data_IF_220977628563
#
_entry.id   IF_220977628563
#
_cell.length_a   1.000
_cell.length_b   1.000
_cell.length_c   1.000
_cell.angle_alpha   90.00
_cell.angle_beta   90.00
_cell.angle_gamma   90.00
#
_symmetry.space_group_name_H-M   'P 1'
#
loop_
_entity.id
_entity.type
_entity.pdbx_description
1 polymer ?
#
# COMPACT_ATOMS: atom_id res chain seq x y z
N UNK A 1 -1.47 9.26 -15.78
CA UNK A 1 -0.48 8.06 -15.93
C UNK A 1 0.07 7.06 -14.74
N UNK A 2 -0.64 5.99 -14.70
CA UNK A 2 -0.62 4.88 -13.78
C UNK A 2 0.43 4.26 -13.62
N UNK A 3 1.72 4.68 -12.51
CA UNK A 3 2.73 3.88 -12.28
C UNK A 3 2.56 3.20 -11.67
N UNK A 4 2.86 1.79 -11.85
CA UNK A 4 3.19 0.65 -11.16
C UNK A 4 4.66 0.99 -10.40
N UNK A 5 4.75 0.54 -9.03
CA UNK A 5 5.71 0.99 -8.59
C UNK A 5 5.96 -0.03 -7.55
N UNK A 6 7.43 -1.08 -7.75
CA UNK A 6 8.10 -2.00 -6.97
C UNK A 6 9.13 -1.00 -6.56
N UNK A 7 8.22 -0.87 -4.94
CA UNK A 7 9.30 -1.32 -3.49
C UNK A 7 10.28 -0.61 -3.37
N UNK A 8 10.74 0.81 -3.60
CA UNK A 8 11.77 1.31 -2.52
C UNK A 8 11.17 2.83 -1.91
N UNK A 9 11.78 2.93 -0.70
CA UNK A 9 10.82 4.17 -0.10
C UNK A 9 11.32 5.18 -0.91
N UNK A 10 10.72 6.61 -0.72
CA UNK A 10 10.92 8.18 -1.23
C UNK A 10 12.13 8.69 -0.65
N UNK A 11 12.47 8.19 0.60
CA UNK A 11 13.86 8.51 1.42
C UNK A 11 15.03 8.24 0.68
N UNK A 12 14.80 6.65 -0.11
CA UNK A 12 16.06 6.29 -0.82
C UNK A 12 16.08 6.99 -2.35
N UNK A 13 15.60 6.98 -2.60
CA UNK A 13 14.77 8.12 -4.21
C UNK A 13 15.65 9.56 -3.74
N UNK A 14 15.23 9.92 -2.65
CA UNK A 14 15.98 11.41 -2.08
C UNK A 14 17.81 11.48 -2.40
N UNK A 15 17.81 10.04 -1.58
CA UNK A 15 19.49 9.89 -1.08
C UNK A 15 20.02 9.88 -2.45
N UNK A 16 19.85 8.45 -3.03
CA UNK A 16 20.18 8.36 -4.65
C UNK A 16 20.34 9.59 -5.79
N UNK A 17 19.44 10.95 -5.45
CA UNK A 17 19.42 12.03 -6.42
C UNK A 17 19.75 13.32 -5.86
N UNK A 18 20.83 13.43 -4.19
CA UNK A 18 21.06 14.76 -4.12
C UNK A 18 22.32 15.13 -4.80
N UNK A 19 22.19 14.70 -6.04
CA UNK A 19 23.48 15.36 -6.81
C UNK A 19 23.00 15.34 -8.01
N UNK A 20 22.24 16.68 -8.51
CA UNK A 20 22.48 16.32 -9.84
C UNK A 20 21.33 17.58 -10.44
N UNK A 21 21.31 18.98 -9.77
CA UNK A 21 20.66 19.52 -10.83
C UNK A 21 20.69 19.43 -12.85
N UNK A 22 19.90 19.05 -12.85
CA UNK A 22 19.63 18.79 -14.61
C UNK A 22 19.45 20.25 -15.10
N UNK A 23 20.43 20.64 -15.78
CA UNK A 23 20.32 21.85 -16.27
C UNK A 23 20.72 21.18 -17.76
N UNK A 24 19.39 21.52 -18.97
CA UNK A 24 19.91 21.25 -20.21
C UNK A 24 21.32 22.23 -20.97
N UNK A 25 22.22 21.69 -20.86
CA UNK A 25 23.45 22.74 -22.05
C UNK A 25 23.00 22.80 -23.33
N UNK A 26 23.01 23.48 -24.20
CA UNK A 26 23.06 23.30 -25.98
C UNK A 26 24.35 23.54 -26.20
N UNK A 27 24.73 22.26 -27.24
CA UNK A 27 25.99 21.75 -27.66
C UNK A 27 25.97 21.26 -29.34
N UNK A 28 26.62 21.57 -30.41
CA UNK A 28 26.36 21.57 -31.44
C UNK A 28 26.36 20.25 -31.72
N UNK A 29 25.52 19.46 -32.63
CA UNK A 29 25.74 17.98 -32.66
C UNK A 29 25.67 18.33 -34.46
N UNK A 30 27.35 17.96 -34.60
CA UNK A 30 26.83 18.05 -36.45
C UNK A 30 25.59 17.11 -36.92
N UNK A 31 24.84 17.67 -37.76
CA UNK A 31 23.91 16.59 -38.62
C UNK A 31 24.90 16.49 -40.39
N UNK A 32 24.54 14.91 -40.19
CA UNK A 32 25.23 14.66 -41.95
C UNK A 32 24.21 14.63 -43.13
N UNK A 33 24.59 15.67 -44.23
CA UNK A 33 23.79 15.73 -44.64
C UNK A 33 22.91 14.84 -45.72
N UNK A 34 21.64 14.71 -46.05
CA UNK A 34 20.48 14.83 -46.98
C UNK A 34 19.67 13.67 -46.46
N UNK A 35 18.89 14.48 -45.80
CA UNK A 35 17.14 13.51 -45.88
C UNK A 35 16.16 14.06 -46.92
N UNK A 36 15.18 13.79 -47.59
CA UNK A 36 14.75 14.68 -48.60
C UNK A 36 13.12 15.39 -47.78
N UNK A 37 13.37 15.80 -48.58
CA UNK A 37 11.95 17.52 -47.24
C UNK A 37 11.24 16.40 -46.66
N UNK A 38 10.93 17.50 -45.82
CA UNK A 38 10.14 16.98 -44.93
C UNK A 38 9.70 18.91 -44.52
N UNK A 39 8.41 18.93 -45.76
CA UNK A 39 7.56 20.10 -45.28
C UNK A 39 7.17 20.26 -43.44
N UNK A 40 7.96 21.77 -43.25
CA UNK A 40 7.49 21.82 -41.63
C UNK A 40 6.11 22.32 -42.13
N UNK A 41 4.62 21.78 -41.36
CA UNK A 41 3.72 22.17 -40.79
C UNK A 41 3.94 23.11 -39.69
N UNK A 42 3.31 23.95 -39.59
CA UNK A 42 2.96 25.25 -38.79
C UNK A 42 2.61 24.44 -37.24
N UNK A 43 3.19 24.97 -36.17
CA UNK A 43 3.08 24.49 -34.98
C UNK A 43 1.27 24.63 -34.49
N UNK A 44 0.65 24.99 -35.27
CA UNK A 44 -0.93 24.95 -35.55
C UNK A 44 -1.27 23.76 -35.64
N UNK A 45 -1.01 22.64 -36.61
CA UNK A 45 -2.05 21.92 -37.15
C UNK A 45 -1.74 20.10 -37.36
N UNK A 46 -0.85 20.01 -36.11
CA UNK A 46 -0.41 18.83 -35.83
C UNK A 46 -1.68 18.00 -34.74
N UNK A 47 -1.98 17.35 -35.30
CA UNK A 47 -2.80 16.33 -34.82
C UNK A 47 -2.10 16.06 -33.56
N UNK A 48 -2.70 15.84 -32.43
CA UNK A 48 -2.32 15.38 -30.91
C UNK A 48 -1.54 13.96 -30.84
N UNK A 49 -0.50 13.53 -30.49
CA UNK A 49 0.34 12.44 -30.41
C UNK A 49 -0.64 11.27 -30.01
N UNK A 50 -0.99 10.34 -30.41
CA UNK A 50 -1.99 9.61 -30.52
C UNK A 50 -1.23 8.71 -28.50
N UNK A 51 -2.58 8.27 -27.42
CA UNK A 51 -1.60 7.93 -25.88
C UNK A 51 -0.73 6.77 -25.97
N UNK A 52 -0.95 6.11 -27.13
CA UNK A 52 0.37 5.24 -27.69
C UNK A 52 1.61 5.29 -27.14
N UNK A 53 1.88 6.28 -28.57
CA UNK A 53 2.72 6.58 -28.73
C UNK A 53 4.18 7.75 -27.36
N UNK A 54 2.91 8.35 -26.90
CA UNK A 54 3.69 8.96 -25.49
C UNK A 54 3.76 8.26 -24.79
N UNK A 55 2.87 6.85 -24.73
CA UNK A 55 3.50 5.66 -23.70
C UNK A 55 4.55 5.05 -23.83
N UNK A 56 4.82 5.11 -25.11
CA UNK A 56 6.00 3.87 -25.90
C UNK A 56 7.14 5.13 -25.32
N UNK A 57 7.22 5.81 -25.86
CA UNK A 57 8.61 7.27 -25.94
C UNK A 57 8.98 7.29 -24.14
N UNK A 58 7.93 7.61 -23.55
CA UNK A 58 8.12 7.48 -21.96
C UNK A 58 8.79 6.28 -21.65
N UNK A 59 8.57 5.03 -21.50
CA UNK A 59 8.85 3.69 -21.54
C UNK A 59 10.33 3.30 -22.03
N UNK A 60 10.42 3.73 -22.80
CA UNK A 60 12.04 3.77 -23.54
C UNK A 60 13.08 4.68 -22.44
N UNK A 61 12.49 5.41 -22.21
CA UNK A 61 13.62 6.59 -21.18
C UNK A 61 13.46 5.95 -19.13
N UNK A 62 12.56 4.70 -18.94
CA UNK A 62 12.35 4.51 -18.02
C UNK A 62 13.12 3.17 -17.86
N UNK A 63 14.14 3.28 -16.33
CA UNK A 63 14.56 1.68 -15.90
C UNK A 63 13.58 0.68 -16.23
N UNK A 64 14.18 -0.54 -16.32
CA UNK A 64 13.65 -2.04 -16.37
C UNK A 64 12.53 -1.93 -15.33
N UNK A 65 12.34 -1.62 -14.04
CA UNK A 65 11.67 -1.83 -13.40
C UNK A 65 10.39 -0.69 -12.82
N UNK A 66 10.37 -0.07 -14.00
CA UNK A 66 9.09 1.09 -14.02
C UNK A 66 8.63 1.17 -14.95
N UNK A 67 7.30 0.85 -15.54
CA UNK A 67 6.77 0.95 -16.66
C UNK A 67 5.24 1.98 -16.48
N UNK A 68 5.12 2.69 -17.87
CA UNK A 68 3.36 3.15 -17.40
C UNK A 68 2.20 2.24 -18.74
N UNK A 69 1.94 1.46 -17.64
CA UNK A 69 1.01 0.85 -18.55
C UNK A 69 -0.30 1.32 -19.13
N UNK A 70 -0.93 2.57 -18.96
CA UNK A 70 -1.73 2.99 -19.19
C UNK A 70 -1.80 4.66 -19.76
N UNK A 71 -2.33 5.25 -20.32
CA UNK A 71 -2.33 6.52 -20.81
C UNK A 71 -3.77 7.18 -21.36
N UNK A 72 -4.23 8.16 -21.07
CA UNK A 72 -5.24 8.62 -21.12
C UNK A 72 -5.54 10.10 -21.22
N UNK A 73 -6.23 10.73 -22.29
CA UNK A 73 -6.51 12.35 -22.37
C UNK A 73 -7.33 12.51 -21.35
N UNK A 74 -7.15 13.74 -20.37
CA UNK A 74 -8.32 13.78 -19.32
C UNK A 74 -8.81 15.04 -20.36
N UNK A 75 -10.13 14.78 -20.21
CA UNK A 75 -11.28 15.56 -21.36
C UNK A 75 -10.78 17.30 -20.98
N UNK A 76 -10.78 18.46 -21.82
CA UNK A 76 -11.04 19.45 -21.14
C UNK A 76 -12.36 20.41 -20.44
N UNK A 77 -13.59 19.40 -20.52
CA UNK A 77 -14.72 19.73 -20.04
C UNK A 77 -14.49 18.76 -18.43
N UNK A 78 -13.53 18.26 -18.13
CA UNK A 78 -13.41 17.26 -17.07
C UNK A 78 -12.99 18.34 -15.54
N UNK A 79 -13.38 18.02 -14.65
CA UNK A 79 -12.91 19.28 -13.48
C UNK A 79 -11.18 18.32 -13.34
N UNK A 80 -10.68 19.61 -12.91
CA UNK A 80 -8.86 19.51 -12.78
C UNK A 80 -8.51 18.37 -12.40
N UNK A 81 -7.99 17.64 -12.93
CA UNK A 81 -7.54 16.24 -12.22
C UNK A 81 -6.23 16.23 -11.56
N UNK A 82 -6.49 15.79 -10.14
CA UNK A 82 -5.20 15.93 -9.19
C UNK A 82 -5.26 14.25 -8.62
N UNK A 83 -3.85 13.71 -8.97
CA UNK A 83 -3.80 12.24 -8.90
C UNK A 83 -3.39 11.70 -7.63
N UNK A 84 -3.72 12.77 -6.47
CA UNK A 84 -3.83 12.80 -4.99
C UNK A 84 -4.88 13.21 -4.35
N UNK A 85 -6.05 13.58 -4.84
CA UNK A 85 -7.00 14.85 -4.49
C UNK A 85 -8.43 13.84 -4.76
N UNK A 86 -8.36 13.75 -5.87
CA UNK A 86 -9.41 13.19 -6.47
C UNK A 86 -9.65 11.34 -6.31
N UNK A 87 -8.77 11.14 -5.41
CA UNK A 87 -8.85 9.42 -4.71
C UNK A 87 -10.32 8.99 -4.19
N UNK A 88 -11.14 8.44 -4.35
CA UNK A 88 -12.01 7.49 -3.99
C UNK A 88 -11.44 6.60 -2.66
N UNK A 89 -10.76 5.59 -3.49
CA UNK A 89 -10.11 4.20 -2.89
C UNK A 89 -8.85 4.21 -3.49
N UNK A 90 -8.19 3.31 -2.32
CA UNK A 90 -6.67 3.02 -2.46
C UNK A 90 -6.79 1.43 -2.12
N UNK A 91 -6.70 0.40 -2.98
CA UNK A 91 -6.41 -1.05 -2.54
C UNK A 91 -5.00 -1.46 -2.37
N UNK A 92 -4.21 -1.84 -1.40
CA UNK A 92 -2.81 -2.43 -1.29
C UNK A 92 -3.22 -3.88 -1.27
N UNK A 93 -2.45 -4.28 -1.31
CA UNK A 93 -2.08 -6.13 -1.53
C UNK A 93 -1.12 -6.27 -0.70
N UNK A 94 -1.32 -7.66 0.59
CA UNK A 94 0.18 -7.80 0.81
C UNK A 94 -0.23 -9.35 0.93
N UNK A 95 1.22 -10.20 -0.26
CA UNK A 95 1.06 -11.27 -0.05
C UNK A 95 1.86 -12.21 0.95
N UNK A 96 1.81 -13.41 1.84
CA UNK A 96 2.03 -14.29 2.76
C UNK A 96 2.32 -15.44 2.26
N UNK A 97 3.58 -16.35 2.56
CA UNK A 97 3.25 -17.75 2.18
C UNK A 97 4.22 -18.38 3.75
N UNK A 98 3.31 -19.76 3.94
CA UNK A 98 2.96 -20.21 5.19
C UNK A 98 2.94 -21.33 5.34
N UNK A 99 3.28 -22.31 6.36
CA UNK A 99 2.76 -23.89 6.97
C UNK A 99 1.21 -23.31 7.47
N UNK A 100 0.21 -24.03 6.34
CA UNK A 100 -1.28 -24.17 8.21
C UNK A 100 -0.85 -24.80 9.10
N UNK A 101 -1.17 -24.25 10.34
CA UNK A 101 -0.81 -24.97 11.71
C UNK A 101 -1.92 -26.66 11.47
N UNK A 102 -1.16 -27.55 11.76
CA UNK A 102 -2.22 -29.11 11.82
C UNK A 102 -2.78 -28.71 12.89
N UNK A 103 -3.98 -29.32 12.36
CA UNK A 103 -5.25 -29.73 13.73
C UNK A 103 -4.88 -30.70 14.68
N UNK A 104 -3.53 -31.46 14.13
CA UNK A 104 -3.09 -32.24 14.83
C UNK A 104 -1.36 -32.15 15.08
N UNK A 105 -1.18 -31.93 16.52
CA UNK A 105 0.63 -31.53 16.72
C UNK A 105 1.17 -31.96 16.38
N UNK A 106 1.19 -33.25 16.23
CA UNK A 106 1.95 -34.97 16.28
C UNK A 106 1.96 -34.58 14.79
N UNK A 107 1.54 -34.00 14.06
CA UNK A 107 1.57 -33.98 12.23
C UNK A 107 2.35 -32.63 12.19
N UNK A 108 2.99 -31.52 12.93
CA UNK A 108 3.88 -30.14 13.07
C UNK A 108 4.63 -31.14 11.68
N UNK A 109 4.85 -30.11 11.00
CA UNK A 109 6.51 -30.45 10.39
C UNK A 109 7.75 -29.45 10.37
N UNK A 110 8.75 -30.07 11.15
CA UNK A 110 10.12 -29.37 11.52
C UNK A 110 10.89 -29.07 9.94
N UNK A 111 10.20 -28.02 9.64
CA UNK A 111 10.77 -27.59 8.54
C UNK A 111 11.22 -25.92 7.93
N UNK A 112 11.47 -25.12 8.95
CA UNK A 112 11.39 -24.02 8.04
C UNK A 112 10.96 -22.89 7.23
N UNK A 113 11.33 -22.21 6.70
CA UNK A 113 11.16 -21.36 5.55
C UNK A 113 11.26 -21.87 4.34
N UNK A 114 12.53 -22.69 4.12
CA UNK A 114 13.21 -23.13 3.40
C UNK A 114 12.65 -24.66 2.52
N UNK A 115 11.84 -24.89 3.26
CA UNK A 115 11.00 -25.97 2.46
C UNK A 115 10.10 -25.35 1.26
N UNK A 116 9.64 -24.29 1.27
CA UNK A 116 8.34 -23.76 0.39
C UNK A 116 9.29 -21.88 -0.14
N UNK A 117 10.72 -21.89 0.13
CA UNK A 117 11.05 -20.37 -0.20
C UNK A 117 10.74 -20.63 -2.20
N UNK A 118 10.68 -19.40 -2.58
CA UNK A 118 10.49 -19.71 -4.43
C UNK A 118 11.67 -18.32 -4.88
N UNK A 119 12.31 -18.91 -5.82
CA UNK A 119 13.62 -17.39 -6.23
C UNK A 119 12.84 -16.49 -6.46
N UNK A 120 11.60 -16.85 -7.40
CA UNK A 120 10.80 -15.67 -8.31
C UNK A 120 10.10 -14.44 -7.41
N UNK A 121 9.92 -15.12 -6.49
CA UNK A 121 8.48 -14.45 -5.72
C UNK A 121 9.17 -13.73 -4.59
N UNK A 122 10.53 -14.19 -4.18
CA UNK A 122 11.45 -13.63 -2.91
C UNK A 122 11.23 -12.29 -2.73
N UNK A 123 11.08 -11.12 -3.44
CA UNK A 123 10.79 -9.61 -3.61
C UNK A 123 9.33 -8.73 -3.37
N UNK A 124 8.23 -10.35 -3.78
CA UNK A 124 6.99 -9.88 -3.43
C UNK A 124 5.95 -10.60 -2.62
N UNK A 125 6.46 -11.61 -2.28
CA UNK A 125 5.93 -12.36 -1.23
C UNK A 125 6.95 -12.55 0.13
N UNK A 126 6.64 -12.39 0.92
CA UNK A 126 6.55 -12.62 2.60
C UNK A 126 6.84 -14.08 3.12
N UNK A 127 7.84 -14.81 2.69
CA UNK A 127 8.14 -16.50 3.43
C UNK A 127 7.82 -16.26 4.95
N UNK A 128 7.11 -16.73 5.71
CA UNK A 128 6.78 -16.54 6.77
C UNK A 128 7.34 -17.29 7.18
N UNK A 129 8.12 -17.55 8.81
CA UNK A 129 8.65 -18.84 9.02
C UNK A 129 7.34 -19.80 9.84
N UNK A 130 6.58 -19.08 10.48
CA UNK A 130 5.81 -19.67 11.54
C UNK A 130 4.43 -20.52 10.84
N UNK A 131 3.70 -21.00 11.42
CA UNK A 131 2.83 -21.92 11.04
C UNK A 131 1.70 -20.95 11.52
N UNK A 132 0.53 -21.03 10.87
CA UNK A 132 -0.55 -19.90 11.01
C UNK A 132 -2.31 -20.28 11.32
N UNK A 133 -2.90 -20.17 11.42
CA UNK A 133 -4.19 -20.54 11.68
C UNK A 133 -5.13 -19.46 10.67
N UNK A 134 -5.76 -19.89 9.65
CA UNK A 134 -6.43 -19.20 8.93
C UNK A 134 -7.70 -18.41 9.53
N UNK A 135 -8.22 -19.32 10.17
CA UNK A 135 -9.87 -18.90 10.86
C UNK A 135 -9.27 -17.64 11.80
N UNK A 136 -8.83 -17.46 13.07
CA UNK A 136 -8.01 -16.44 13.34
C UNK A 136 -8.25 -15.51 12.90
N UNK A 137 -7.29 -15.35 11.41
CA UNK A 137 -6.42 -14.51 10.66
C UNK A 137 -7.36 -14.04 9.94
N UNK A 138 -8.64 -14.74 9.71
CA UNK A 138 -9.88 -14.24 9.15
C UNK A 138 -11.11 -13.02 10.42
N UNK A 139 -10.94 -13.80 11.04
CA UNK A 139 -11.64 -13.09 12.21
C UNK A 139 -11.09 -11.40 12.95
N UNK A 140 -10.13 -11.61 13.08
CA UNK A 140 -8.99 -10.55 13.08
C UNK A 140 -9.06 -9.21 11.68
N UNK A 141 -9.21 -9.84 10.75
CA UNK A 141 -9.41 -9.13 9.61
C UNK A 141 -10.97 -8.33 9.50
N UNK A 142 -11.59 -8.99 9.70
CA UNK A 142 -13.07 -8.75 10.27
C UNK A 142 -13.18 -7.15 11.30
N UNK A 143 -12.52 -7.97 13.09
CA UNK A 143 -12.49 -6.77 13.65
C UNK A 143 -11.95 -5.76 13.24
N UNK A 144 -10.99 -5.34 12.38
CA UNK A 144 -10.27 -4.29 11.77
C UNK A 144 -11.25 -3.07 11.18
N UNK A 145 -12.07 -3.79 9.93
CA UNK A 145 -12.84 -3.51 9.12
C UNK A 145 -14.34 -2.15 9.67
N UNK A 146 -13.64 -0.75 9.30
CA UNK A 146 -14.96 0.30 10.28
C UNK A 146 -13.98 1.33 10.04
N UNK A 147 -14.79 2.33 11.17
CA UNK A 147 -14.28 3.54 11.86
C UNK A 147 -13.26 3.58 13.22
N UNK A 148 -12.19 3.28 12.80
CA UNK A 148 -11.34 3.06 14.31
C UNK A 148 -10.38 3.84 14.43
N UNK A 149 -9.88 4.13 15.32
CA UNK A 149 -8.44 4.45 16.13
C UNK A 149 -7.15 4.16 15.62
N UNK A 150 -6.49 3.89 14.28
CA UNK A 150 -5.12 3.40 13.89
C UNK A 150 -4.13 3.51 14.36
N UNK A 151 -3.87 4.62 15.73
CA UNK A 151 -2.66 5.22 15.72
C UNK A 151 -2.08 3.72 16.63
N UNK A 152 -2.05 3.08 17.07
CA UNK A 152 -1.07 2.03 17.11
C UNK A 152 -0.13 1.34 15.73
N UNK A 153 -1.41 1.31 15.23
CA UNK A 153 -1.32 0.93 13.72
C UNK A 153 -0.02 1.75 12.73
N UNK A 154 -0.15 3.30 13.40
CA UNK A 154 1.25 3.93 12.05
C UNK A 154 2.35 4.00 12.68
N UNK A 155 3.34 4.20 11.91
CA UNK A 155 4.96 4.62 12.11
C UNK A 155 5.15 5.45 13.14
N UNK A 156 6.20 5.03 13.78
CA UNK A 156 6.10 5.76 15.60
C UNK A 156 6.24 7.78 15.14
N UNK A 157 7.10 7.41 14.08
CA UNK A 157 7.37 9.50 13.81
C UNK A 157 5.66 9.86 12.90
N UNK A 158 4.81 9.43 12.53
CA UNK A 158 3.29 9.72 12.23
C UNK A 158 2.68 9.92 13.07
N UNK A 159 3.07 9.30 14.46
CA UNK A 159 2.48 9.47 16.01
C UNK A 159 2.75 10.99 16.31
N UNK A 160 4.11 11.43 16.10
CA UNK A 160 4.13 12.80 16.56
C UNK A 160 3.97 13.70 15.63
N UNK A 161 2.96 13.73 14.49
CA UNK A 161 2.55 14.33 13.59
C UNK A 161 1.77 14.76 14.36
N UNK A 162 1.02 14.60 14.98
CA UNK A 162 -0.64 14.71 15.89
C UNK A 162 -0.89 15.80 17.35
N UNK A 163 0.35 16.64 16.95
CA UNK A 163 0.56 18.22 17.23
C UNK A 163 -0.92 18.87 16.56
N UNK A 164 -1.72 18.98 17.50
CA UNK A 164 -2.91 19.92 16.91
C UNK A 164 -2.27 20.67 15.75
N UNK A 165 -2.86 20.70 14.24
CA UNK A 165 -2.28 21.70 13.47
C UNK A 165 -3.64 22.35 13.42
N UNK A 166 -3.29 23.64 14.06
CA UNK A 166 -3.85 24.93 14.04
C UNK A 166 -4.58 25.31 12.50
N UNK A 167 -5.58 24.59 11.99
CA UNK A 167 -5.81 24.93 10.16
C UNK A 167 -5.85 26.27 10.36
N UNK A 168 -4.83 27.10 9.56
CA UNK A 168 -4.30 27.88 8.87
C UNK A 168 -4.64 27.16 7.57
N UNK A 169 -5.55 27.24 6.93
CA UNK A 169 -6.30 27.33 5.51
C UNK A 169 -7.79 26.60 5.01
N UNK A 170 -8.51 26.82 4.78
CA UNK A 170 -9.65 26.27 4.56
C UNK A 170 -8.90 25.34 3.02
N UNK A 171 -9.02 23.72 3.55
CA UNK A 171 -9.06 23.01 2.28
C UNK A 171 -10.62 22.51 2.05
N UNK A 172 -11.08 23.04 1.02
CA UNK A 172 -12.72 23.12 0.47
C UNK A 172 -12.96 21.89 0.47
N UNK A 173 -12.57 20.97 0.38
CA UNK A 173 -13.04 19.12 -0.65
C UNK A 173 -13.43 18.04 0.42
N UNK A 174 -12.77 17.98 1.47
CA UNK A 174 -13.41 16.95 2.46
C UNK A 174 -14.54 16.92 2.69
N UNK A 175 -15.88 16.34 1.91
CA UNK A 175 -16.63 15.39 2.73
C UNK A 175 -16.62 15.60 3.92
N UNK A 176 -17.43 16.22 4.58
CA UNK A 176 -17.43 15.83 6.34
C UNK A 176 -16.36 15.08 6.54
N UNK A 177 -15.45 15.38 8.04
CA UNK A 177 -14.63 14.97 9.01
C UNK A 177 -15.20 14.74 9.82
N UNK A 178 -15.46 13.33 10.62
CA UNK A 178 -15.92 13.36 12.01
C UNK A 178 -15.04 14.17 12.81
N UNK A 179 -15.85 15.37 13.22
CA UNK A 179 -15.59 16.72 14.03
C UNK A 179 -14.86 15.86 15.46
N UNK A 180 -13.79 15.70 15.82
CA UNK A 180 -13.74 15.54 17.23
C UNK A 180 -14.00 17.26 17.77
N UNK A 181 -14.47 17.63 18.85
CA UNK A 181 -15.51 18.32 19.56
C UNK A 181 -14.92 19.50 19.92
N UNK A 182 -13.42 20.03 18.88
CA UNK A 182 -12.50 21.15 19.11
C UNK A 182 -11.96 21.40 17.84
N UNK A 183 -12.43 20.98 16.45
CA UNK A 183 -12.43 21.79 15.21
C UNK A 183 -10.99 20.71 14.42
N UNK A 184 -10.16 20.00 15.16
CA UNK A 184 -8.93 19.65 15.38
C UNK A 184 -8.69 18.23 14.08
N UNK A 185 -8.32 17.77 13.26
CA UNK A 185 -8.01 16.44 12.39
C UNK A 185 -7.22 15.52 13.04
N UNK A 186 -8.01 14.47 13.51
CA UNK A 186 -7.09 13.26 14.12
C UNK A 186 -6.74 12.23 12.58
N UNK A 187 -5.14 12.18 12.41
CA UNK A 187 -4.46 11.89 11.18
C UNK A 187 -4.78 9.82 11.34
N UNK A 188 -4.99 9.70 12.47
CA UNK A 188 -5.25 8.29 12.71
C UNK A 188 -6.37 7.51 12.87
N UNK A 189 -7.20 8.21 12.96
CA UNK A 189 -9.12 7.66 12.58
C UNK A 189 -9.12 7.68 11.20
N UNK A 190 -9.08 6.67 10.84
CA UNK A 190 -9.60 6.32 9.77
C UNK A 190 -10.57 5.19 9.24
N UNK A 191 -11.07 5.25 7.89
CA UNK A 191 -12.58 4.18 7.89
C UNK A 191 -11.68 3.43 7.06
N UNK A 192 -11.30 1.93 7.40
CA UNK A 192 -11.08 0.66 6.58
C UNK A 192 -12.25 -0.06 6.13
N UNK A 193 -12.54 -0.01 4.53
CA UNK A 193 -13.94 -0.41 4.16
C UNK A 193 -14.15 -1.59 3.85
N UNK A 194 -12.68 -2.15 3.77
CA UNK A 194 -12.06 -3.56 3.95
C UNK A 194 -10.97 -4.06 4.05
N UNK A 195 -10.89 -5.25 4.99
CA UNK A 195 -9.33 -6.32 4.48
C UNK A 195 -9.86 -7.59 4.66
N UNK A 196 -9.65 -7.87 3.67
CA UNK A 196 -9.93 -9.09 3.19
C UNK A 196 -8.74 -10.22 3.31
N UNK A 197 -9.16 -11.57 3.64
CA UNK A 197 -7.90 -12.88 3.71
C UNK A 197 -8.61 -13.76 2.66
N UNK A 198 -7.96 -14.04 1.46
CA UNK A 198 -7.97 -14.97 -0.04
C UNK A 198 -7.19 -16.06 0.39
N UNK A 199 -6.76 -17.28 0.60
CA UNK A 199 -5.82 -18.21 0.62
C UNK A 199 -6.22 -19.32 0.14
N UNK A 200 -4.68 -19.62 -1.08
CA UNK A 200 -5.06 -20.68 -1.56
C UNK A 200 -3.60 -21.45 -1.22
N UNK A 201 -3.85 -22.77 -1.67
CA UNK A 201 -3.11 -23.87 -0.68
C UNK A 201 -2.53 -24.77 -2.07
N UNK A 202 -1.67 -25.06 -1.74
CA UNK A 202 -0.55 -26.09 -2.77
C UNK A 202 -0.10 -27.08 -1.91
N UNK A 203 0.28 -28.18 -2.36
CA UNK A 203 0.86 -29.19 -1.68
C UNK A 203 2.23 -29.52 -2.69
N UNK A 204 3.22 -28.79 -2.11
CA UNK A 204 4.12 -29.31 -2.74
C UNK A 204 4.99 -30.49 -2.94
N UNK A 205 5.23 -30.95 -4.03
CA UNK A 205 5.64 -31.88 -4.89
C UNK A 205 6.70 -32.92 -4.00
N UNK A 206 8.02 -32.01 -3.59
CA UNK A 206 8.98 -32.54 -3.36
C UNK A 206 8.74 -32.53 -2.07
N UNK A 207 8.50 -32.50 -0.67
CA UNK A 207 8.22 -32.65 0.56
C UNK A 207 6.55 -32.85 0.78
N UNK A 208 5.62 -32.94 0.18
CA UNK A 208 4.57 -33.45 0.32
C UNK A 208 3.83 -32.48 1.17
N UNK A 209 4.49 -31.48 1.67
CA UNK A 209 3.92 -30.42 2.72
C UNK A 209 2.73 -29.16 1.95
N UNK A 210 1.74 -29.63 3.43
CA UNK A 210 0.67 -28.12 2.88
C UNK A 210 1.44 -26.87 2.56
N UNK A 211 1.93 -26.06 1.72
CA UNK A 211 2.15 -24.68 1.60
C UNK A 211 0.87 -23.64 1.45
N UNK A 212 0.54 -22.88 2.05
CA UNK A 212 -0.40 -21.94 2.22
C UNK A 212 0.32 -20.56 1.21
N UNK A 213 -0.13 -19.84 0.50
CA UNK A 213 -0.45 -18.56 0.04
C UNK A 213 -1.49 -17.38 0.21
N UNK A 214 -1.12 -16.56 1.05
CA UNK A 214 -2.07 -16.30 1.34
C UNK A 214 -1.74 -14.56 1.09
N UNK A 215 -2.57 -13.97 0.42
CA UNK A 215 -3.51 -12.29 0.07
C UNK A 215 -4.45 -11.62 0.77
N UNK A 216 -3.73 -10.77 1.43
CA UNK A 216 -4.42 -9.85 2.08
C UNK A 216 -5.17 -8.72 1.30
N UNK A 217 -6.09 -8.29 1.17
CA UNK A 217 -6.20 -6.91 0.48
C UNK A 217 -7.31 -5.93 1.13
N UNK A 218 -6.23 -5.21 1.55
CA UNK A 218 -6.95 -3.58 2.41
C UNK A 218 -7.52 -2.42 1.41
N UNK A 219 -8.55 -1.88 1.46
CA UNK A 219 -9.11 -0.99 0.98
C UNK A 219 -9.30 0.55 1.83
N UNK A 220 -9.21 1.42 1.72
CA UNK A 220 -9.90 2.57 2.29
C UNK A 220 -9.83 3.86 1.30
N UNK A 221 -10.02 4.69 1.77
CA UNK A 221 -9.61 6.34 0.96
C UNK A 221 -8.17 6.75 1.28
N UNK A 222 -7.81 6.41 2.11
CA UNK A 222 -6.06 6.67 2.50
C UNK A 222 -5.64 5.40 3.78
N UNK A 223 -4.67 5.30 3.88
CA UNK A 223 -3.56 5.10 4.87
C UNK A 223 -2.50 5.59 5.34
N UNK A 224 -2.37 5.60 6.98
CA UNK A 224 -1.43 6.12 7.70
C UNK A 224 0.59 5.61 6.88
N UNK A 225 0.92 5.98 7.52
CA UNK A 225 2.71 5.84 7.34
C UNK A 225 3.13 4.05 8.17
N UNK A 226 3.05 3.03 6.86
CA UNK A 226 3.29 1.98 7.97
C UNK A 226 2.34 1.11 8.35
N UNK A 227 0.66 1.53 8.20
CA UNK A 227 -0.48 1.49 8.45
C UNK A 227 -0.94 -0.42 8.12
N UNK A 228 -0.49 -0.19 6.55
CA UNK A 228 -0.90 -1.63 5.98
C UNK A 228 0.07 -2.79 6.44
N UNK A 229 1.95 -2.47 6.37
CA UNK A 229 2.19 -3.36 7.15
C UNK A 229 2.41 -4.17 8.62
N UNK A 230 1.80 -2.58 9.29
CA UNK A 230 1.42 -3.08 11.10
C UNK A 230 0.18 -3.75 11.17
N UNK A 231 -0.75 -3.69 10.05
CA UNK A 231 -2.42 -4.00 10.08
C UNK A 231 -2.21 -5.99 9.93
N UNK A 232 -1.10 -6.17 9.08
CA UNK A 232 -0.70 -7.28 8.62
C UNK A 232 0.42 -8.14 9.51
N UNK A 233 0.85 -7.23 10.05
CA UNK A 233 1.90 -7.82 11.01
C UNK A 233 1.09 -8.17 12.17
N UNK A 234 0.28 -7.45 12.69
CA UNK A 234 -0.84 -7.94 13.56
C UNK A 234 -1.61 -9.11 13.98
N UNK A 235 -2.00 -9.43 12.35
CA UNK A 235 -3.07 -10.66 11.93
C UNK A 235 -2.01 -11.46 12.31
N UNK A 236 -1.02 -11.58 11.57
CA UNK A 236 -0.20 -12.89 11.79
C UNK A 236 0.65 -13.16 13.20
N UNK A 237 0.68 -12.18 14.25
CA UNK A 237 0.64 -12.91 15.51
C UNK A 237 -0.23 -13.00 16.08
N UNK A 238 -1.64 -13.06 15.85
CA UNK A 238 -2.66 -13.41 15.62
C UNK A 238 -3.00 -14.80 15.70
N UNK A 239 -2.53 -15.22 13.92
CA UNK A 239 -2.59 -16.29 13.44
C UNK A 239 -1.54 -17.21 13.55
N UNK A 240 -0.52 -16.81 14.82
CA UNK A 240 0.54 -17.42 15.47
C UNK A 240 -0.43 -17.89 16.95
N UNK A 241 -1.19 -17.92 17.27
CA UNK A 241 -1.82 -17.49 18.67
C UNK A 241 -0.72 -16.95 19.69
N UNK A 242 0.05 -16.06 19.05
CA UNK A 242 1.06 -14.59 20.03
C UNK A 242 -0.47 -14.26 20.69
N UNK A 243 -1.23 -13.61 19.98
CA UNK A 243 -2.20 -12.47 20.38
C UNK A 243 -3.44 -13.09 19.84
N UNK A 244 -4.63 -12.89 21.06
CA UNK A 244 -5.73 -13.52 21.00
C UNK A 244 -6.96 -12.47 20.17
N UNK A 245 -7.83 -12.91 19.27
CA UNK A 245 -8.50 -12.28 18.41
C UNK A 245 -9.24 -10.95 19.16
N UNK A 246 -10.05 -11.19 20.65
CA UNK A 246 -10.36 -10.77 21.39
C UNK A 246 -9.48 -9.72 21.80
N UNK A 247 -7.85 -9.18 21.83
CA UNK A 247 -7.38 -8.33 21.59
C UNK A 247 -7.04 -7.07 20.50
N UNK A 248 -7.90 -7.35 19.76
CA UNK A 248 -8.32 -6.52 18.72
C UNK A 248 -9.06 -5.44 18.70
N UNK A 249 -9.83 -5.30 19.63
CA UNK A 249 -10.54 -4.39 20.56
C UNK A 249 -9.34 -2.91 21.54
N UNK A 250 -8.32 -3.79 21.95
CA UNK A 250 -6.91 -3.44 22.62
C UNK A 250 -6.36 -2.10 22.00
N UNK A 251 -6.38 -3.21 20.23
CA UNK A 251 -5.64 -2.31 19.26
C UNK A 251 -5.64 -1.38 18.80
N UNK A 252 -6.83 -1.36 18.75
CA UNK A 252 -8.13 -0.02 18.85
C UNK A 252 -8.21 1.01 19.53
N UNK A 253 -7.84 0.74 20.68
CA UNK A 253 -8.24 1.35 21.78
C UNK A 253 -9.68 1.92 22.13
N UNK A 254 -10.60 0.65 21.67
CA UNK A 254 -12.10 0.31 22.24
C UNK A 254 -12.25 -0.18 23.55
N UNK A 255 -11.08 -0.50 24.27
CA UNK A 255 -11.16 -1.45 25.30
C UNK A 255 -12.27 -0.44 26.59
N UNK A 256 -12.65 -0.62 27.29
CA UNK A 256 -14.26 0.03 28.14
C UNK A 256 -12.89 0.10 29.67
N UNK A 257 -11.93 -0.10 29.54
CA UNK A 257 -10.35 0.07 30.57
C UNK A 257 -10.49 1.32 30.87
N UNK A 258 -10.97 1.54 31.91
CA UNK A 258 -11.13 3.12 32.17
C UNK A 258 -9.61 3.65 32.99
N UNK A 259 -9.15 2.71 33.46
CA UNK A 259 -7.84 2.85 34.32
C UNK A 259 -6.98 2.97 34.01
N UNK A 260 -5.95 2.79 32.60
CA UNK A 260 -5.03 3.40 31.79
C UNK A 260 -5.75 5.01 31.25
N UNK A 261 -4.40 6.18 31.68
CA UNK A 261 -4.22 7.11 30.93
C UNK A 261 -4.19 7.07 29.49
N UNK A 262 -4.10 7.75 28.43
CA UNK A 262 -4.54 7.52 26.75
C UNK A 262 -2.97 7.35 26.85
N UNK A 263 -1.93 7.95 26.91
CA UNK A 263 -0.76 8.08 26.36
C UNK A 263 -0.37 5.84 26.84
N UNK A 264 -0.54 5.49 28.08
CA UNK A 264 -0.18 3.98 28.15
C UNK A 264 -1.59 3.19 27.28
N UNK A 265 -2.28 3.34 27.11
CA UNK A 265 -3.10 3.13 26.44
C UNK A 265 -2.59 2.62 24.79
N UNK A 266 -2.50 3.77 24.21
CA UNK A 266 -1.54 4.14 22.93
C UNK A 266 0.03 2.97 23.21
N UNK A 267 0.44 3.19 24.11
CA UNK A 267 1.59 2.27 24.54
C UNK A 267 1.65 0.64 24.22
N UNK A 268 0.61 0.53 24.94
CA UNK A 268 0.19 -1.07 25.55
C UNK A 268 -0.42 -1.73 24.29
N UNK A 269 -1.16 -0.48 23.12
CA UNK A 269 -1.70 -0.91 21.97
C UNK A 269 -1.26 -1.19 21.13
N UNK A 270 0.21 -0.14 20.86
CA UNK A 270 1.58 -0.33 19.94
C UNK A 270 2.56 -1.79 20.08
N UNK A 271 2.27 -1.72 21.29
CA UNK A 271 3.32 -2.82 21.57
C UNK A 271 3.07 -4.14 21.47
N UNK A 272 1.58 -4.53 21.10
CA UNK A 272 0.85 -5.74 20.47
C UNK A 272 0.95 -5.65 19.04
N UNK A 273 1.78 -4.52 18.21
CA UNK A 273 1.50 -4.39 16.94
C UNK A 273 2.92 -4.75 16.36
N UNK A 274 3.13 -5.47 15.90
CA UNK A 274 4.30 -5.99 14.38
C UNK A 274 4.59 -5.11 13.69
N UNK A 275 5.27 -5.19 12.42
CA UNK A 275 5.49 -4.69 11.45
C UNK A 275 5.76 -5.55 10.61
N UNK A 276 4.94 -6.25 9.39
CA UNK A 276 5.49 -7.25 8.19
C UNK A 276 6.34 -6.55 7.53
N UNK A 277 7.30 -7.44 7.09
CA UNK A 277 8.06 -6.79 5.74
C UNK A 277 7.50 -6.16 4.84
N UNK A 278 8.38 -5.25 4.12
CA UNK A 278 7.97 -4.46 3.55
C UNK A 278 7.31 -4.94 1.75
N UNK A 279 8.06 -6.31 1.68
CA UNK A 279 8.12 -7.14 0.52
C UNK A 279 7.25 -7.89 -0.14
N UNK A 280 6.33 -7.74 0.51
CA UNK A 280 4.76 -8.49 0.70
C UNK A 280 4.13 -7.53 -0.36
N UNK A 281 4.18 -6.19 0.48
CA UNK A 281 3.08 -4.55 -0.01
C UNK A 281 3.10 -4.39 -1.40
N UNK A 282 2.19 -4.25 -2.00
CA UNK A 282 2.15 -3.64 -3.43
C UNK A 282 0.85 -2.63 -3.38
N UNK A 283 1.01 -1.57 -4.12
CA UNK A 283 -0.44 -1.15 -4.31
C UNK A 283 -0.83 -1.46 -5.44
N UNK A 284 -1.59 -2.59 -5.24
CA UNK A 284 -3.02 -2.43 -6.31
C UNK A 284 -3.47 -1.74 -7.64
N UNK A 285 -4.69 -1.13 -7.18
CA UNK A 285 -5.68 0.19 -7.61
C UNK A 285 -5.86 1.00 -6.84
N UNK A 286 -6.10 2.03 -7.67
CA UNK A 286 -6.85 3.67 -6.95
C UNK A 286 -7.79 3.81 -8.19
N UNK A 287 -8.92 3.93 -7.24
CA UNK A 287 -10.10 3.85 -7.98
C UNK A 287 -10.58 5.81 -7.80
N UNK A 288 -10.81 6.90 -8.88
CA UNK A 288 -11.32 8.52 -8.67
C UNK A 288 -12.27 8.07 -8.71
N UNK A 289 -12.43 9.82 -7.98
CA UNK A 289 -14.13 10.20 -8.49
C UNK A 289 -14.88 10.52 -9.54
N UNK A 290 -15.98 9.86 -9.63
CA UNK A 290 -16.37 9.51 -10.97
C UNK A 290 -16.18 8.40 -11.65
N UNK A 291 -15.14 7.63 -11.39
CA UNK A 291 -15.09 6.23 -12.05
C UNK A 291 -16.70 5.42 -11.57
N UNK A 292 -17.19 4.75 -12.02
CA UNK A 292 -18.04 3.47 -11.86
C UNK A 292 -17.55 2.99 -11.25
N UNK A 293 -17.85 2.27 -9.96
CA UNK A 293 -17.24 1.09 -9.37
C UNK A 293 -18.01 0.25 -10.03
N UNK A 294 -17.15 -0.63 -10.85
CA UNK A 294 -17.81 -2.08 -11.32
C UNK A 294 -17.64 -2.93 -9.83
N UNK A 295 -18.89 -2.85 -9.27
CA UNK A 295 -19.22 -4.03 -8.22
C UNK A 295 -18.32 -5.67 -8.37
#
# INVERSE_FOLDING_TARGET
VALDYHGETMDELRRRHAGGKIRPRPGPFDVPEEAPGHSEKSGADREPNPPWKIRRAINSRLPADVSVLAMEAVPASAMPYHPRQNVARKRYIYRIRYRRKPEDPERAVDGGVHSFRSATDRRFVWDCPWELDDAKMREACRGLVGCHDFVAFLHKDARKGDGAVAVKRRRRDYKEPVAVDDGRYCSHIRDLHGFRLVVEKERSDDTGLMVVTARFAAEAKGFGRGMVRNLVGFIVDVGRGKIEVDQTSMALLEDKNETLDKEAKIEYASSLVCSAPAQGLCLEKVWYDGEKLEE
#
